data_IF_769017282730
#
_entry.id   IF_769017282730
#
_cell.length_a   1.000
_cell.length_b   1.000
_cell.length_c   1.000
_cell.angle_alpha   90.00
_cell.angle_beta   90.00
_cell.angle_gamma   90.00
#
_symmetry.space_group_name_H-M   'P 1'
#
loop_
_entity.id
_entity.type
_entity.pdbx_description
1 polymer ?
#
# COMPACT_ATOMS: atom_id res chain seq x y z
N UNK A 1 6.45 -14.45 19.05
CA UNK A 1 5.65 -13.03 19.62
C UNK A 1 6.91 -11.98 19.60
N UNK A 2 7.86 -12.18 20.08
CA UNK A 2 8.45 -11.34 20.49
C UNK A 2 9.37 -10.55 19.05
N UNK A 3 9.89 -10.97 17.91
CA UNK A 3 9.93 -10.65 16.85
C UNK A 3 8.92 -9.31 16.53
N UNK A 4 7.55 -10.38 16.28
CA UNK A 4 6.87 -9.43 15.72
C UNK A 4 6.76 -7.87 16.77
N UNK A 5 6.48 -8.04 17.98
CA UNK A 5 6.16 -7.03 18.74
C UNK A 5 7.86 -5.86 18.31
N UNK A 6 9.14 -6.29 18.65
CA UNK A 6 9.98 -5.55 18.38
C UNK A 6 9.92 -4.97 16.71
N UNK A 7 9.66 -5.63 15.78
CA UNK A 7 9.46 -4.92 14.17
C UNK A 7 7.94 -4.08 14.21
N UNK A 8 7.10 -4.29 15.02
CA UNK A 8 6.17 -3.59 14.95
C UNK A 8 6.49 -2.13 15.62
N UNK A 9 7.06 -2.06 17.55
CA UNK A 9 7.45 -0.84 17.48
C UNK A 9 8.58 0.10 17.12
N UNK A 10 9.85 -0.46 16.25
CA UNK A 10 10.34 -0.30 14.85
C UNK A 10 9.60 0.77 14.36
N UNK A 11 8.67 -0.01 13.48
CA UNK A 11 8.00 0.27 12.69
C UNK A 11 7.09 1.75 12.91
N UNK A 12 6.99 1.59 14.38
CA UNK A 12 6.14 3.13 15.07
C UNK A 12 7.19 4.41 15.28
N UNK A 13 8.33 3.59 16.02
CA UNK A 13 9.36 4.73 15.99
C UNK A 13 9.55 5.59 14.37
N UNK A 14 9.97 4.38 13.77
CA UNK A 14 10.16 4.93 12.48
C UNK A 14 9.50 5.99 11.11
N UNK A 15 7.98 5.67 11.93
CA UNK A 15 7.18 6.60 11.38
C UNK A 15 6.83 7.79 12.29
N UNK A 16 6.75 7.23 13.52
CA UNK A 16 7.17 9.06 13.90
C UNK A 16 8.25 9.63 13.73
N UNK A 17 9.62 9.04 12.90
CA UNK A 17 10.68 9.87 12.30
C UNK A 17 9.70 10.83 11.23
N UNK A 18 9.57 9.96 10.28
CA UNK A 18 9.16 10.61 9.06
C UNK A 18 8.23 11.37 9.01
N UNK A 19 7.03 10.92 9.92
CA UNK A 19 5.99 12.13 10.10
C UNK A 19 6.78 13.59 10.80
N UNK A 20 7.85 13.50 11.51
CA UNK A 20 8.60 14.57 11.86
C UNK A 20 9.63 15.29 11.05
N UNK A 21 10.29 14.69 10.24
CA UNK A 21 11.15 15.11 8.99
C UNK A 21 9.76 16.09 8.04
N UNK A 22 8.61 15.69 7.77
CA UNK A 22 7.41 16.13 7.01
C UNK A 22 7.03 16.98 7.34
N UNK A 23 6.96 17.66 8.56
CA UNK A 23 6.86 18.85 9.78
C UNK A 23 7.52 19.67 9.60
N UNK A 24 8.83 19.35 9.83
CA UNK A 24 10.31 19.97 9.58
C UNK A 24 11.40 19.68 8.52
N UNK A 25 10.73 19.93 7.02
CA UNK A 25 11.74 19.45 6.08
C UNK A 25 12.94 20.20 5.98
N UNK A 26 13.29 21.05 6.82
CA UNK A 26 14.73 21.79 7.16
C UNK A 26 15.85 21.25 7.43
N UNK A 27 15.43 19.83 8.17
CA UNK A 27 16.31 18.76 8.93
C UNK A 27 17.26 17.90 8.14
N UNK A 28 18.42 17.63 8.73
CA UNK A 28 19.30 16.42 7.62
C UNK A 28 18.64 15.91 7.64
N UNK A 29 17.61 15.18 8.05
CA UNK A 29 17.08 13.44 8.34
C UNK A 29 16.32 14.00 7.10
N UNK A 30 15.34 14.92 6.67
CA UNK A 30 14.26 15.18 5.50
C UNK A 30 15.11 15.29 4.31
N UNK A 31 16.75 15.73 3.98
CA UNK A 31 17.31 16.22 2.98
C UNK A 31 17.80 14.23 2.37
N UNK A 32 17.70 13.37 3.47
CA UNK A 32 18.75 12.33 3.45
C UNK A 32 17.75 11.09 2.39
N UNK A 33 16.56 11.17 2.09
CA UNK A 33 15.62 10.67 1.17
C UNK A 33 15.59 9.14 1.63
N UNK A 34 16.86 8.23 2.62
CA UNK A 34 16.78 6.93 3.45
C UNK A 34 15.57 6.87 4.12
N UNK A 35 14.73 7.71 5.16
CA UNK A 35 14.35 7.59 6.00
C UNK A 35 12.63 6.78 5.73
N UNK A 36 12.55 6.94 4.54
CA UNK A 36 11.13 6.51 4.62
C UNK A 36 11.18 5.41 3.30
N UNK A 37 12.88 4.68 3.00
CA UNK A 37 13.10 3.69 2.55
C UNK A 37 12.96 2.44 3.63
N UNK A 38 13.23 3.28 4.94
CA UNK A 38 13.44 1.97 6.05
C UNK A 38 12.16 2.11 6.49
N UNK A 39 10.99 3.25 6.87
CA UNK A 39 9.81 3.01 7.00
C UNK A 39 9.06 1.71 6.01
N UNK A 40 9.34 1.79 4.70
CA UNK A 40 8.63 0.60 3.94
C UNK A 40 9.19 -0.23 3.87
N UNK A 41 10.56 -0.49 4.28
CA UNK A 41 11.15 -1.83 3.91
C UNK A 41 10.32 -2.41 5.95
N UNK A 42 10.52 -1.97 7.26
CA UNK A 42 9.67 -2.07 8.79
C UNK A 42 7.56 -2.10 8.58
N UNK A 43 7.98 -1.26 7.50
CA UNK A 43 6.04 -1.84 6.92
C UNK A 43 5.83 -3.30 6.71
N UNK A 44 6.99 -4.08 5.60
CA UNK A 44 7.36 -5.14 4.73
C UNK A 44 7.09 -6.05 6.04
N UNK A 45 8.23 -6.09 6.73
CA UNK A 45 8.74 -6.69 8.11
C UNK A 45 7.64 -6.58 8.48
N UNK A 46 6.84 -5.78 9.59
CA UNK A 46 5.84 -6.01 10.56
C UNK A 46 4.72 -6.65 9.81
N UNK A 47 4.34 -6.16 8.62
CA UNK A 47 3.33 -7.00 7.99
C UNK A 47 3.75 -8.76 7.87
N UNK A 48 4.89 -9.38 7.17
CA UNK A 48 4.49 -10.32 7.06
C UNK A 48 5.17 -10.79 8.36
N UNK A 49 5.90 -10.45 9.87
CA UNK A 49 5.92 -10.82 10.82
C UNK A 49 4.52 -11.28 11.50
N UNK A 50 3.45 -10.47 11.17
CA UNK A 50 2.34 -10.49 11.57
C UNK A 50 1.44 -11.87 11.37
N UNK A 51 1.58 -11.54 9.22
CA UNK A 51 1.16 -12.44 8.99
C UNK A 51 1.66 -14.10 8.99
N UNK A 52 2.91 -14.23 9.32
CA UNK A 52 3.76 -15.41 9.69
C UNK A 52 2.68 -16.04 11.02
N UNK A 53 2.25 -15.29 11.66
CA UNK A 53 1.87 -16.03 13.01
C UNK A 53 0.51 -16.18 12.53
N UNK A 54 -0.31 -16.00 11.47
CA UNK A 54 -1.98 -16.66 10.75
C UNK A 54 -1.39 -17.61 9.83
N UNK A 55 -0.30 -17.37 9.13
CA UNK A 55 -0.04 -18.75 7.93
C UNK A 55 0.95 -19.55 8.27
N UNK A 56 1.24 -20.38 7.38
CA UNK A 56 2.54 -20.57 7.48
C UNK A 56 3.42 -19.64 6.59
N UNK A 57 5.08 -19.56 6.96
CA UNK A 57 5.43 -18.34 6.67
C UNK A 57 5.94 -19.02 5.19
N UNK A 58 6.00 -20.28 4.78
CA UNK A 58 5.96 -20.87 3.37
C UNK A 58 4.80 -19.97 2.12
N UNK A 59 3.66 -20.03 2.52
CA UNK A 59 2.69 -19.43 2.01
C UNK A 59 3.04 -18.04 2.22
N UNK A 60 3.28 -17.23 3.00
CA UNK A 60 3.38 -15.80 3.40
C UNK A 60 3.88 -15.25 2.36
N UNK A 61 5.61 -15.96 1.99
CA UNK A 61 6.65 -15.90 1.35
C UNK A 61 6.27 -16.35 -0.29
N UNK A 62 5.80 -16.90 -0.65
CA UNK A 62 5.56 -17.43 -1.46
C UNK A 62 3.66 -16.20 -2.49
N UNK A 63 2.56 -15.65 -1.17
CA UNK A 63 2.35 -14.68 -1.32
C UNK A 63 2.75 -12.94 -1.66
N UNK A 64 3.71 -13.52 -1.76
CA UNK A 64 4.80 -11.84 -1.14
C UNK A 64 5.55 -12.21 -2.49
N UNK A 65 6.07 -13.49 -2.66
CA UNK A 65 7.13 -13.10 -4.15
C UNK A 65 6.13 -12.76 -5.84
N UNK A 66 4.57 -13.70 -5.28
CA UNK A 66 3.56 -13.39 -6.37
C UNK A 66 3.38 -11.99 -6.93
N UNK A 67 2.87 -11.19 -5.38
CA UNK A 67 2.73 -10.19 -5.47
C UNK A 67 3.71 -9.04 -5.90
N UNK A 68 5.11 -9.71 -5.35
CA UNK A 68 6.11 -8.70 -6.16
C UNK A 68 6.39 -8.95 -7.70
N UNK A 69 6.47 -10.09 -8.11
CA UNK A 69 6.91 -10.57 -9.27
C UNK A 69 5.83 -10.13 -10.32
N UNK A 70 4.35 -9.94 -9.92
CA UNK A 70 3.76 -9.44 -11.06
C UNK A 70 3.26 -8.30 -11.09
N UNK A 71 3.85 -7.28 -10.12
CA UNK A 71 3.86 -5.97 -9.90
C UNK A 71 5.00 -5.51 -10.71
N UNK A 72 5.85 -5.80 -10.26
CA UNK A 72 7.11 -5.35 -10.96
C UNK A 72 7.24 -5.97 -12.75
N UNK A 73 6.65 -6.77 -13.02
CA UNK A 73 6.45 -7.03 -14.31
C UNK A 73 5.28 -5.99 -14.84
N UNK A 74 4.31 -5.50 -14.26
CA UNK A 74 3.15 -4.93 -14.87
C UNK A 74 3.81 -3.38 -14.91
N UNK A 75 4.66 -3.12 -13.65
CA UNK A 75 5.41 -1.78 -13.34
C UNK A 75 6.36 -1.57 -15.10
N UNK A 76 7.47 -2.30 -15.09
CA UNK A 76 8.37 -2.31 -16.15
C UNK A 76 7.79 -2.21 -17.68
N UNK A 77 6.69 -3.07 -17.61
CA UNK A 77 5.58 -2.91 -18.95
C UNK A 77 5.36 -1.64 -19.15
N UNK A 78 4.92 -1.00 -18.10
CA UNK A 78 4.39 0.47 -18.12
C UNK A 78 4.99 1.55 -18.60
N UNK A 79 6.39 1.12 -17.11
CA UNK A 79 7.84 2.52 -18.08
C UNK A 79 7.97 2.06 -19.63
N UNK A 80 8.20 1.14 -19.77
CA UNK A 80 8.49 0.95 -21.08
C UNK A 80 7.81 0.89 -22.61
N UNK A 81 6.26 0.77 -22.13
CA UNK A 81 5.16 0.84 -23.30
C UNK A 81 4.01 2.25 -23.22
N UNK A 82 4.45 2.57 -21.72
CA UNK A 82 3.20 3.71 -21.26
C UNK A 82 1.53 2.71 -20.67
N UNK A 83 1.95 1.65 -21.07
CA UNK A 83 0.37 0.29 -20.66
C UNK A 83 0.94 -0.53 -19.63
N UNK A 84 -0.21 -0.52 -18.70
CA UNK A 84 -1.75 -0.25 -18.55
C UNK A 84 -1.66 1.82 -18.22
N UNK A 85 -0.66 2.05 -16.97
CA UNK A 85 -0.95 3.06 -16.46
C UNK A 85 -0.51 4.66 -16.86
N UNK A 86 -0.19 4.32 -17.94
CA UNK A 86 -0.14 5.78 -19.03
C UNK A 86 1.76 6.04 -18.86
N UNK A 87 1.68 7.28 -20.05
CA UNK A 87 3.27 7.51 -19.46
C UNK A 87 3.81 8.45 -18.89
N UNK A 88 5.08 7.94 -18.05
CA UNK A 88 5.64 8.48 -16.70
C UNK A 88 6.75 7.85 -16.32
N UNK A 89 7.53 9.01 -15.92
CA UNK A 89 9.14 8.82 -16.06
C UNK A 89 9.29 8.75 -14.03
N UNK A 90 10.13 7.48 -13.86
CA UNK A 90 10.95 7.51 -12.49
C UNK A 90 11.81 8.29 -12.21
N UNK A 91 12.22 9.10 -11.58
CA UNK A 91 13.42 10.11 -10.91
C UNK A 91 14.45 8.65 -10.15
N UNK A 92 15.34 9.54 -10.02
CA UNK A 92 16.52 9.32 -9.17
C UNK A 92 16.10 9.16 -7.31
N UNK A 93 15.36 9.84 -7.11
CA UNK A 93 14.37 10.03 -5.89
C UNK A 93 13.91 8.97 -5.20
N UNK A 94 13.39 7.69 -5.87
CA UNK A 94 12.56 6.48 -5.36
C UNK A 94 13.65 6.04 -4.46
N UNK A 95 14.86 5.80 -5.39
CA UNK A 95 16.26 5.05 -4.53
C UNK A 95 16.68 4.37 -5.95
N UNK A 96 17.18 3.06 -5.56
CA UNK A 96 17.83 1.91 -6.52
C UNK A 96 16.66 1.59 -7.30
N UNK A 97 17.66 1.61 -8.86
CA UNK A 97 16.40 1.15 -9.85
C UNK A 97 17.10 -0.86 -10.22
N UNK A 98 16.45 -1.19 -10.21
CA UNK A 98 16.31 -2.22 -11.10
C UNK A 98 16.24 -2.33 -12.41
N UNK A 99 17.20 -3.18 -13.04
CA UNK A 99 17.68 -3.13 -14.63
C UNK A 99 17.74 -1.76 -15.23
N UNK A 100 17.60 -0.53 -14.20
CA UNK A 100 18.09 0.80 -15.23
C UNK A 100 16.41 1.33 -15.32
N UNK A 101 15.27 0.22 -14.45
CA UNK A 101 13.88 0.76 -15.38
C UNK A 101 13.19 0.99 -14.03
N UNK A 102 13.02 0.23 -13.11
CA UNK A 102 12.13 -0.15 -11.62
C UNK A 102 12.75 -0.13 -10.47
N UNK A 103 12.25 1.14 -9.59
CA UNK A 103 12.69 1.36 -8.39
C UNK A 103 12.17 0.17 -7.49
N UNK A 104 13.41 -0.41 -7.03
CA UNK A 104 13.58 -1.51 -6.19
C UNK A 104 12.07 -1.48 -5.10
N UNK A 105 12.14 -0.03 -4.42
CA UNK A 105 10.36 0.68 -3.19
C UNK A 105 9.09 -0.26 -4.32
N UNK A 106 8.70 -0.19 -5.55
CA UNK A 106 7.78 0.34 -6.17
C UNK A 106 7.08 -1.60 -5.91
N UNK A 107 8.32 -2.37 -5.64
CA UNK A 107 7.07 -4.15 -5.13
C UNK A 107 6.93 -3.90 -4.28
N UNK A 108 7.73 -3.53 -3.22
CA UNK A 108 7.82 -3.93 -1.63
C UNK A 108 6.14 -2.89 -1.24
N UNK A 109 6.72 -1.74 -1.77
CA UNK A 109 5.08 -0.77 -1.60
C UNK A 109 4.03 -1.97 -2.24
N UNK A 110 3.82 -2.50 -3.60
CA UNK A 110 2.70 -3.25 -3.79
C UNK A 110 2.37 -4.04 -2.63
N UNK A 111 3.66 -4.96 -2.38
CA UNK A 111 3.42 -6.33 -1.53
C UNK A 111 2.83 -5.78 0.03
N UNK A 112 3.18 -4.48 0.75
CA UNK A 112 3.15 -3.48 1.64
C UNK A 112 1.10 -3.39 1.59
N UNK A 113 0.97 -2.10 0.49
CA UNK A 113 0.00 -1.78 0.35
C UNK A 113 -1.24 -3.12 0.29
N UNK A 114 -1.03 -3.98 -0.69
CA UNK A 114 -1.90 -5.38 -1.00
C UNK A 114 -2.29 -6.16 0.47
N UNK A 115 -1.31 -6.76 0.92
CA UNK A 115 -1.10 -7.35 2.11
C UNK A 115 -2.39 -6.96 3.40
N UNK A 116 -1.85 -5.60 3.43
CA UNK A 116 -2.44 -4.33 4.44
C UNK A 116 -4.14 -4.24 4.23
N UNK A 117 -4.14 -3.92 2.96
CA UNK A 117 -5.62 -3.87 2.49
C UNK A 117 -6.32 -5.12 2.47
N UNK A 118 -5.71 -6.09 2.26
CA UNK A 118 -6.73 -7.37 2.30
C UNK A 118 -7.06 -7.92 3.89
N UNK A 119 -5.91 -7.31 4.14
CA UNK A 119 -6.30 -7.63 5.93
C UNK A 119 -7.33 -6.42 6.54
N UNK A 120 -7.65 -5.28 6.40
CA UNK A 120 -8.58 -4.90 6.59
C UNK A 120 -9.67 -4.67 5.75
N UNK A 121 -9.73 -5.33 4.69
CA UNK A 121 -10.91 -6.24 4.08
C UNK A 121 -12.00 -7.22 4.98
N UNK A 122 -10.20 -8.12 5.28
CA UNK A 122 -10.84 -9.12 6.12
C UNK A 122 -11.60 -8.93 7.17
N UNK A 123 -10.90 -7.50 7.87
CA UNK A 123 -11.83 -6.97 9.29
C UNK A 123 -13.14 -6.41 8.65
N UNK A 124 -13.42 -5.30 7.49
CA UNK A 124 -14.65 -4.99 7.21
C UNK A 124 -15.87 -6.53 7.20
N UNK A 125 -15.34 -7.53 6.27
CA UNK A 125 -15.96 -8.38 5.89
C UNK A 125 -16.42 -9.46 6.59
N UNK A 126 -15.58 -9.65 7.81
CA UNK A 126 -16.11 -10.53 8.98
C UNK A 126 -17.36 -10.92 9.06
N UNK A 127 -18.36 -9.94 9.23
CA UNK A 127 -19.54 -10.74 9.77
C UNK A 127 -20.03 -11.57 8.37
N UNK A 128 -19.65 -11.31 7.10
CA UNK A 128 -20.38 -12.22 5.63
C UNK A 128 -19.49 -13.00 5.66
N UNK A 129 -18.34 -13.56 6.30
CA UNK A 129 -17.28 -14.69 6.44
C UNK A 129 -18.11 -16.26 5.90
N UNK A 130 -19.36 -16.05 6.29
CA UNK A 130 -20.32 -17.01 6.12
C UNK A 130 -20.68 -17.77 4.48
N UNK A 131 -20.51 -16.95 3.66
CA UNK A 131 -21.36 -16.37 2.16
C UNK A 131 -20.43 -17.05 1.35
N UNK A 132 -20.96 -17.97 0.47
CA UNK A 132 -19.67 -18.53 -0.72
C UNK A 132 -19.19 -18.02 -1.51
N UNK A 133 -20.12 -16.29 -1.63
CA UNK A 133 -19.39 -15.25 -2.54
C UNK A 133 -17.75 -15.08 -1.66
N UNK A 134 -17.53 -15.11 -0.67
CA UNK A 134 -16.83 -13.96 0.24
C UNK A 134 -15.45 -14.02 -0.03
N UNK A 135 -15.13 -15.15 -0.92
CA UNK A 135 -13.60 -14.64 -1.26
C UNK A 135 -13.69 -13.57 -2.43
N UNK A 136 -14.72 -13.54 -3.36
CA UNK A 136 -15.04 -12.48 -4.30
C UNK A 136 -15.33 -11.10 -3.99
N UNK A 137 -16.35 -11.05 -2.94
CA UNK A 137 -16.23 -9.87 -1.80
C UNK A 137 -14.75 -9.65 -1.69
N UNK A 138 -13.81 -9.82 -0.66
CA UNK A 138 -13.18 -9.71 -0.49
C UNK A 138 -11.47 -9.51 -1.31
N UNK A 139 -11.54 -10.11 -2.91
CA UNK A 139 -11.06 -9.68 -3.53
C UNK A 139 -11.23 -7.86 -4.43
N UNK A 140 -12.51 -7.98 -4.65
CA UNK A 140 -12.98 -6.53 -4.61
C UNK A 140 -12.76 -5.49 -3.84
N UNK A 141 -12.77 -5.45 -2.50
CA UNK A 141 -12.85 -4.84 -1.85
C UNK A 141 -11.02 -4.34 -1.18
N UNK A 142 -10.24 -5.33 -1.56
CA UNK A 142 -9.03 -5.40 -1.59
C UNK A 142 -8.13 -4.10 -2.65
N UNK A 143 -8.88 -4.69 -4.11
CA UNK A 143 -8.34 -3.92 -4.97
C UNK A 143 -8.92 -2.67 -4.73
N UNK A 144 -10.57 -2.26 -4.65
CA UNK A 144 -10.85 -0.81 -4.13
C UNK A 144 -9.74 0.02 -3.17
N UNK A 145 -9.40 -0.99 -1.77
CA UNK A 145 -8.50 -0.44 -0.85
C UNK A 145 -7.21 0.29 -1.24
N UNK A 146 -7.07 -0.33 -2.37
CA UNK A 146 -5.60 -0.67 -3.01
C UNK A 146 -5.18 0.92 -3.62
N UNK A 147 -7.01 1.19 -4.84
CA UNK A 147 -6.86 1.95 -5.67
C UNK A 147 -6.98 3.42 -4.79
N UNK A 148 -8.00 3.51 -3.88
CA UNK A 148 -7.60 4.33 -2.46
C UNK A 148 -6.71 4.79 -2.03
N UNK A 149 -5.68 3.66 -1.73
CA UNK A 149 -4.25 4.61 -1.51
C UNK A 149 -3.58 5.16 -2.44
N UNK A 150 -3.81 4.45 -3.56
CA UNK A 150 -3.00 5.27 -4.88
C UNK A 150 -3.68 6.61 -5.17
N UNK A 151 -4.95 7.07 -4.86
CA UNK A 151 -5.08 8.41 -4.93
C UNK A 151 -4.62 9.17 -3.75
N UNK A 152 -3.86 8.34 -2.54
CA UNK A 152 -3.27 9.52 -1.55
C UNK A 152 -1.61 9.25 -2.40
N UNK A 153 -1.27 8.14 -2.65
CA UNK A 153 0.13 8.06 -3.03
C UNK A 153 0.30 9.06 -4.19
N UNK A 154 -0.18 9.41 -5.17
CA UNK A 154 0.11 10.25 -6.40
C UNK A 154 0.34 11.77 -5.98
N UNK A 155 -0.77 12.67 -4.94
CA UNK A 155 0.15 13.51 -4.65
C UNK A 155 1.16 13.66 -4.43
N UNK A 156 1.20 12.44 -2.85
CA UNK A 156 2.62 12.50 -2.68
C UNK A 156 3.83 12.17 -3.29
N UNK A 157 3.53 11.42 -4.30
CA UNK A 157 4.82 10.97 -4.74
C UNK A 157 5.11 11.86 -5.99
N UNK A 158 3.96 12.41 -7.06
CA UNK A 158 4.35 13.49 -7.90
C UNK A 158 4.70 14.88 -7.47
N UNK A 159 4.19 15.31 -6.29
CA UNK A 159 3.96 17.16 -5.79
C UNK A 159 4.93 17.09 -4.25
N UNK A 160 5.17 16.21 -3.94
CA UNK A 160 5.70 16.11 -2.38
C UNK A 160 7.46 15.66 -2.75
N UNK A 161 7.39 14.34 -3.09
CA UNK A 161 8.58 14.06 -2.86
C UNK A 161 9.46 13.30 -4.61
N UNK A 162 8.73 13.88 -5.58
CA UNK A 162 9.01 13.91 -7.02
C UNK A 162 9.41 12.35 -7.66
N UNK A 163 8.75 11.63 -7.03
CA UNK A 163 9.14 10.29 -7.04
C UNK A 163 8.91 9.84 -8.75
N UNK A 164 8.05 10.31 -9.01
CA UNK A 164 7.53 9.95 -10.68
C UNK A 164 7.03 11.68 -11.07
N UNK A 165 7.15 11.50 -12.21
CA UNK A 165 6.26 12.38 -12.93
C UNK A 165 5.24 11.69 -14.47
N UNK A 166 4.39 12.43 -14.32
CA UNK A 166 3.48 12.35 -15.51
C UNK A 166 3.53 12.80 -16.46
N UNK A 167 3.69 12.37 -17.69
CA UNK A 167 3.86 13.53 -19.19
C UNK A 167 2.34 13.37 -19.60
N UNK A 168 2.15 14.65 -20.19
CA UNK A 168 0.44 14.93 -20.38
C UNK A 168 -0.27 13.83 -21.82
N UNK A 169 -0.93 13.30 -21.21
CA UNK A 169 -2.01 12.48 -21.94
C UNK A 169 -3.09 13.11 -22.85
N UNK A 170 -4.09 12.71 -23.88
CA UNK A 170 -4.90 13.34 -24.78
C UNK A 170 -6.29 13.40 -23.25
N UNK A 171 -6.26 13.08 -22.20
CA UNK A 171 -7.10 13.09 -21.74
C UNK A 171 -7.37 14.45 -20.93
N UNK A 172 -8.29 15.54 -20.94
CA UNK A 172 -8.16 16.64 -20.12
C UNK A 172 -8.05 16.58 -19.03
N UNK A 173 -8.72 15.60 -17.95
CA UNK A 173 -8.60 16.11 -16.97
C UNK A 173 -7.67 14.93 -16.06
N UNK A 174 -7.12 15.04 -15.06
CA UNK A 174 -5.92 13.92 -14.23
C UNK A 174 -6.32 14.85 -13.06
N UNK A 175 -6.22 13.82 -11.84
CA UNK A 175 -5.41 13.98 -10.13
C UNK A 175 -4.40 13.84 -9.92
N UNK A 176 -4.03 15.46 -9.80
CA UNK A 176 -3.07 15.88 -9.20
C UNK A 176 -1.90 15.76 -10.01
N UNK A 177 -1.77 15.39 -11.40
CA UNK A 177 -1.01 15.35 -12.49
C UNK A 177 -1.19 13.30 -12.94
N UNK A 178 -1.44 12.61 -12.51
CA UNK A 178 -1.90 11.44 -12.43
C UNK A 178 -3.27 10.87 -13.43
N UNK A 179 -3.05 10.40 -14.51
CA UNK A 179 -4.43 10.17 -15.30
C UNK A 179 -5.17 9.10 -14.54
N UNK A 180 -6.27 9.51 -15.19
CA UNK A 180 -7.53 8.23 -14.77
C UNK A 180 -7.41 6.83 -15.08
N UNK A 181 -6.35 6.73 -16.04
CA UNK A 181 -6.16 5.25 -16.28
C UNK A 181 -5.15 4.41 -15.32
N UNK A 182 -4.54 5.59 -14.75
CA UNK A 182 -3.71 4.74 -13.77
C UNK A 182 -4.50 3.89 -12.59
N UNK A 183 -5.67 5.03 -12.07
CA UNK A 183 -6.34 4.10 -10.87
C UNK A 183 -7.00 2.73 -11.47
N UNK A 184 -7.54 3.18 -13.00
CA UNK A 184 -7.94 1.90 -13.40
C UNK A 184 -6.90 0.80 -13.48
N UNK A 185 -5.79 0.76 -13.90
CA UNK A 185 -4.65 0.01 -13.99
C UNK A 185 -4.44 -0.41 -12.78
N UNK A 186 -4.13 0.49 -11.22
CA UNK A 186 -4.25 0.14 -10.26
C UNK A 186 -5.10 -0.98 -10.21
N UNK A 187 -6.26 -0.89 -10.20
CA UNK A 187 -7.52 -1.63 -10.05
C UNK A 187 -7.13 -2.97 -10.61
N UNK A 188 -7.10 -3.23 -12.05
CA UNK A 188 -6.32 -4.47 -12.92
C UNK A 188 -5.68 -4.65 -12.29
N UNK A 189 -4.42 -4.53 -12.10
CA UNK A 189 -3.47 -5.26 -11.66
C UNK A 189 -3.59 -5.86 -10.18
N UNK A 190 -4.42 -5.40 -9.34
CA UNK A 190 -4.21 -5.80 -7.90
C UNK A 190 -5.38 -6.94 -8.20
N UNK A 191 -6.15 -6.70 -8.82
CA UNK A 191 -7.54 -7.79 -8.87
C UNK A 191 -6.48 -9.01 -9.87
N UNK A 192 -5.42 -8.82 -10.47
CA UNK A 192 -5.00 -9.92 -11.21
C UNK A 192 -3.81 -10.67 -9.95
N UNK A 193 -3.12 -9.52 -9.66
CA UNK A 193 -2.45 -9.89 -8.49
C UNK A 193 -3.14 -11.05 -7.50
N UNK A 194 -3.83 -10.68 -7.14
CA UNK A 194 -5.36 -11.30 -5.54
C UNK A 194 -5.78 -12.42 -6.71
N UNK A 195 -6.10 -13.06 -7.87
CA UNK A 195 -6.18 -14.18 -8.50
C UNK A 195 -5.15 -15.11 -8.22
N UNK A 196 -3.91 -14.57 -8.05
CA UNK A 196 -3.15 -15.79 -8.33
C UNK A 196 -2.44 -15.45 -6.53
N UNK A 197 -2.22 -14.53 -5.87
CA UNK A 197 -1.79 -14.72 -4.77
C UNK A 197 -2.62 -15.44 -3.62
N UNK A 198 -4.16 -15.34 -4.08
CA UNK A 198 -5.15 -15.41 -3.09
C UNK A 198 -4.99 -16.87 -2.48
N UNK A 199 -4.86 -17.94 -3.25
CA UNK A 199 -4.62 -19.40 -3.04
C UNK A 199 -3.64 -19.92 -2.19
N UNK A 200 -2.50 -18.82 -1.84
CA UNK A 200 -1.33 -19.04 -0.77
C UNK A 200 -1.75 -18.19 0.11
N UNK A 201 -2.92 -17.33 0.19
CA UNK A 201 -3.14 -16.43 1.56
C UNK A 201 -4.10 -17.19 2.14
N UNK A 202 -4.50 -17.92 1.38
CA UNK A 202 -5.91 -18.93 2.45
C UNK A 202 -5.65 -19.66 3.40
N UNK A 203 -6.22 -19.69 4.87
CA UNK A 203 -5.66 -20.69 5.72
C UNK A 203 -6.61 -22.14 5.66
N UNK A 204 -5.71 -23.16 5.14
CA UNK A 204 -6.60 -24.06 5.10
C UNK A 204 -6.77 -25.37 5.88
N UNK A 205 -6.17 -24.36 7.46
CA UNK A 205 -6.68 -25.06 8.55
C UNK A 205 -7.11 -23.53 9.43
N UNK A 206 -8.63 -23.83 9.55
CA UNK A 206 -8.86 -22.48 10.07
C UNK A 206 -9.31 -22.47 11.67
N UNK A 207 -8.39 -22.05 12.61
CA UNK A 207 -8.05 -22.05 13.82
C UNK A 207 -9.09 -20.79 14.42
N UNK A 208 -10.18 -20.61 15.03
CA UNK A 208 -11.08 -19.61 15.10
C UNK A 208 -10.01 -18.81 16.28
N UNK A 209 -9.38 -17.91 15.76
CA UNK A 209 -8.68 -16.72 16.70
C UNK A 209 -9.34 -15.20 16.53
N UNK A 210 -8.90 -14.43 17.48
CA UNK A 210 -9.26 -12.93 17.65
C UNK A 210 -8.74 -12.26 16.33
N UNK A 211 -9.89 -11.14 16.02
CA UNK A 211 -9.37 -10.38 14.89
C UNK A 211 -7.97 -9.47 15.26
N UNK A 212 -6.86 -9.76 14.54
CA UNK A 212 -5.78 -9.35 13.97
C UNK A 212 -6.31 -7.99 13.34
N UNK A 213 -5.78 -6.42 14.17
CA UNK A 213 -6.34 -5.45 14.19
C UNK A 213 -4.62 -4.69 13.14
N UNK A 214 -3.62 -5.14 13.18
CA UNK A 214 -2.74 -4.86 12.84
C UNK A 214 -1.97 -4.66 11.41
N UNK A 215 -2.85 -5.14 10.53
CA UNK A 215 -3.02 -4.80 9.03
C UNK A 215 -3.97 -3.59 9.18
N UNK A 216 -4.42 -3.26 9.75
CA UNK A 216 -5.60 -1.92 10.24
C UNK A 216 -4.78 -0.22 10.61
N UNK A 217 -4.27 -1.20 11.64
CA UNK A 217 -2.37 -0.02 12.37
C UNK A 217 -1.42 0.48 11.26
N UNK A 218 -0.75 -0.94 10.39
CA UNK A 218 0.33 -0.33 9.55
C UNK A 218 -0.71 0.69 8.18
N UNK A 219 -1.74 0.29 7.56
CA UNK A 219 -2.44 0.97 6.74
C UNK A 219 -2.95 2.62 7.23
N UNK A 220 -3.50 2.99 8.22
CA UNK A 220 -3.75 3.80 8.95
C UNK A 220 -2.61 4.53 8.89
N UNK A 221 -1.56 4.19 9.48
CA UNK A 221 -0.02 4.70 9.67
C UNK A 221 0.31 5.59 8.50
N UNK A 222 -0.22 4.61 7.43
CA UNK A 222 0.63 4.77 5.87
C UNK A 222 -0.24 5.71 5.33
N UNK A 223 -1.60 5.68 5.29
CA UNK A 223 -2.56 6.71 4.58
C UNK A 223 -2.29 8.03 5.78
N UNK A 224 -1.99 8.07 7.07
CA UNK A 224 -1.84 9.02 7.73
C UNK A 224 -1.03 9.95 7.27
N UNK A 225 0.23 9.50 7.05
CA UNK A 225 1.77 9.89 6.71
C UNK A 225 1.26 10.40 5.26
N UNK A 226 1.02 10.11 4.04
CA UNK A 226 0.03 10.64 2.80
C UNK A 226 -0.23 11.93 3.22
N UNK A 227 -1.60 11.62 3.94
CA UNK A 227 -2.59 13.19 4.37
C UNK A 227 -1.85 13.76 5.01
N UNK A 228 -1.15 13.81 5.75
CA UNK A 228 0.21 14.80 6.49
C UNK A 228 0.84 15.21 5.94
N UNK A 229 1.90 14.72 5.05
CA UNK A 229 2.38 15.37 3.79
C UNK A 229 1.75 16.30 2.58
N UNK A 230 0.55 15.45 2.08
CA UNK A 230 -0.49 16.46 1.21
C UNK A 230 -0.75 17.87 2.44
N UNK A 231 -0.85 17.19 3.53
CA UNK A 231 -1.68 18.95 4.43
C UNK A 231 -0.35 20.03 4.23
N UNK A 232 0.64 19.73 4.58
CA UNK A 232 2.27 20.22 4.63
C UNK A 232 2.67 21.21 3.37
N UNK A 233 1.70 20.39 2.33
CA UNK A 233 2.22 21.36 0.45
C UNK A 233 1.09 21.37 0.44
N UNK A 234 0.14 21.99 1.00
CA UNK A 234 -1.29 22.75 0.77
C UNK A 234 -2.50 21.88 -0.52
N UNK A 235 -2.13 20.67 -0.18
CA UNK A 235 -3.10 20.13 -0.54
C UNK A 235 -4.26 19.24 -0.19
N UNK A 236 -5.09 19.83 0.24
CA UNK A 236 -6.15 19.77 1.31
C UNK A 236 -7.49 18.84 0.69
N UNK A 237 -7.35 18.51 -1.23
CA UNK A 237 -8.56 18.16 -1.17
C UNK A 237 -7.83 16.83 -1.30
N UNK A 238 -6.39 16.37 -1.76
CA UNK A 238 -5.68 14.90 -1.22
C UNK A 238 -5.94 14.52 0.14
N UNK A 239 -5.51 15.60 1.11
CA UNK A 239 -5.58 15.49 2.43
C UNK A 239 -7.03 15.00 3.46
N UNK A 240 -7.51 15.56 3.19
CA UNK A 240 -9.58 15.32 3.13
C UNK A 240 -9.84 14.07 3.06
N UNK A 241 -9.70 13.67 1.50
CA UNK A 241 -9.68 11.95 1.11
C UNK A 241 -9.29 11.30 1.43
N UNK A 242 -7.79 11.25 1.57
CA UNK A 242 -7.08 10.20 2.29
C UNK A 242 -7.21 10.03 3.54
N UNK A 243 -7.83 10.98 4.76
CA UNK A 243 -8.12 10.85 5.75
C UNK A 243 -10.04 10.19 6.22
N UNK A 244 -10.69 10.88 4.88
CA UNK A 244 -11.91 10.51 5.12
C UNK A 244 -12.33 8.98 4.76
N UNK A 245 -11.06 8.42 3.82
CA UNK A 245 -11.20 6.74 3.23
C UNK A 245 -10.36 6.42 3.95
N UNK A 246 -9.52 6.78 4.89
CA UNK A 246 -8.93 6.04 5.91
C UNK A 246 -9.62 5.81 7.27
N UNK A 247 -10.60 6.98 7.46
CA UNK A 247 -11.47 6.90 8.71
C UNK A 247 -13.16 6.02 8.56
N UNK A 248 -12.97 6.06 7.53
CA UNK A 248 -14.26 5.52 6.47
C UNK A 248 -13.81 3.97 6.51
N UNK A 249 -12.73 2.88 6.34
CA UNK A 249 -12.31 2.37 6.42
C UNK A 249 -11.93 1.49 7.93
N UNK A 250 -11.32 2.68 8.62
CA UNK A 250 -11.38 2.02 10.50
C UNK A 250 -12.33 1.52 10.63
N UNK A 251 -13.47 2.61 11.00
CA UNK A 251 -14.80 2.30 11.41
C UNK A 251 -15.35 1.10 10.63
N UNK A 252 -15.64 0.80 9.54
CA UNK A 252 -16.21 -0.89 9.16
C UNK A 252 -14.83 -1.68 9.07
N UNK A 253 -14.01 -1.54 9.81
CA UNK A 253 -13.10 -2.56 9.89
C UNK A 253 -13.57 -3.10 11.54
N UNK A 254 -13.61 -2.21 12.67
CA UNK A 254 -13.75 -1.89 14.24
C UNK A 254 -15.51 -2.41 13.99
N UNK A 255 -16.54 -2.21 13.35
CA UNK A 255 -17.47 -2.54 13.56
C UNK A 255 -18.04 -3.86 13.23
N UNK A 256 -17.03 -4.24 11.80
CA UNK A 256 -17.17 -5.83 11.36
C UNK A 256 -16.46 -6.89 12.27
N UNK A 257 -14.84 -6.09 13.28
CA UNK A 257 -14.26 -7.28 14.62
C UNK A 257 -15.25 -7.35 15.55
N UNK A 258 -16.18 -6.45 15.84
CA UNK A 258 -17.34 -6.66 17.08
C UNK A 258 -18.07 -7.86 16.81
N UNK A 259 -18.14 -7.94 15.40
CA UNK A 259 -19.11 -9.57 15.62
C UNK A 259 -18.34 -10.59 15.15
#
# INVERSE_FOLDING_TARGET
MLCHRVLSALFLAQFAIVLGTQCWPGTPLAKAGWPEGVLLMLALGTTLASLARQLPIQNVLLGCGIIAVISAAVEVLGALTSIPFGPFLYTSTVGPQLFSVLPCAVPVLWVVTLLNARGVGRLILRPWRRIRTYGFWLMGLTALLAVLFDFGLEPFACRVNHYWFWSPTKLPSNWYGAPWVNFLAWAITALLILAFATPSLINKKPVKRPPDFHPLLVWSCLNFLLAAAAAAHQLWIAAGFVLASTITAAVFACRGASW
#
